data_IF_522172661231
#
_entry.id   IF_522172661231
#
_cell.length_a   1.000
_cell.length_b   1.000
_cell.length_c   1.000
_cell.angle_alpha   90.00
_cell.angle_beta   90.00
_cell.angle_gamma   90.00
#
_symmetry.space_group_name_H-M   'P 1'
#
loop_
_entity.id
_entity.type
_entity.pdbx_description
1 polymer ?
#
# COMPACT_ATOMS: atom_id res chain seq x y z
N UNK A 1 -27.66 47.66 -71.46
CA UNK A 1 -27.24 47.55 -69.84
C UNK A 1 -27.76 46.93 -69.26
N UNK A 2 -27.61 45.73 -68.80
CA UNK A 2 -28.33 44.65 -68.27
C UNK A 2 -27.04 44.65 -67.00
N UNK A 3 -27.63 43.96 -65.69
CA UNK A 3 -26.79 43.64 -64.74
C UNK A 3 -27.17 42.21 -64.50
N UNK A 4 -26.38 41.34 -64.40
CA UNK A 4 -26.83 39.59 -64.51
C UNK A 4 -26.99 39.41 -62.77
N UNK A 5 -27.39 38.39 -62.53
CA UNK A 5 -27.87 38.02 -61.43
C UNK A 5 -26.30 37.45 -60.15
N UNK A 6 -26.69 37.76 -58.90
CA UNK A 6 -25.25 37.68 -58.12
C UNK A 6 -25.56 35.76 -57.76
N UNK A 7 -24.66 35.01 -58.03
CA UNK A 7 -24.20 33.74 -57.65
C UNK A 7 -24.39 33.56 -55.99
N UNK A 8 -25.03 33.31 -54.94
CA UNK A 8 -24.34 32.80 -53.82
C UNK A 8 -24.13 31.00 -53.85
N UNK A 9 -22.54 31.04 -53.17
CA UNK A 9 -22.03 29.62 -53.00
C UNK A 9 -22.20 29.67 -51.55
N UNK A 10 -23.02 28.55 -51.40
CA UNK A 10 -23.31 28.28 -50.14
C UNK A 10 -21.91 27.34 -49.61
N UNK A 11 -20.63 27.31 -48.62
CA UNK A 11 -19.65 26.41 -48.65
C UNK A 11 -20.41 25.29 -47.49
N UNK A 12 -20.27 24.14 -47.81
CA UNK A 12 -20.37 23.36 -46.68
C UNK A 12 -19.34 22.86 -45.92
N UNK A 13 -18.96 23.73 -44.66
CA UNK A 13 -17.86 23.01 -43.94
C UNK A 13 -17.98 21.65 -43.58
N UNK A 14 -17.90 20.63 -43.88
CA UNK A 14 -18.02 19.33 -43.34
C UNK A 14 -16.59 18.87 -42.61
N UNK A 15 -17.65 19.13 -41.14
CA UNK A 15 -16.29 18.92 -39.95
C UNK A 15 -15.84 17.96 -40.01
N UNK A 16 -14.58 17.72 -40.23
CA UNK A 16 -13.75 16.35 -39.61
C UNK A 16 -14.10 16.05 -38.18
N UNK A 17 -14.48 15.15 -37.69
CA UNK A 17 -14.49 14.54 -36.40
C UNK A 17 -12.86 14.26 -36.00
N UNK A 18 -12.10 14.55 -36.09
CA UNK A 18 -10.72 14.05 -35.53
C UNK A 18 -10.72 13.17 -34.55
N UNK A 19 -11.56 11.83 -34.44
CA UNK A 19 -10.93 10.84 -33.83
C UNK A 19 -9.73 10.87 -33.32
N UNK A 20 -9.14 11.28 -32.13
CA UNK A 20 -7.80 10.83 -31.81
C UNK A 20 -7.81 8.92 -31.74
N UNK A 21 -6.69 8.97 -32.22
CA UNK A 21 -6.60 7.54 -32.32
C UNK A 21 -6.42 6.83 -31.11
N UNK A 22 -7.27 6.04 -30.36
CA UNK A 22 -6.89 5.33 -29.03
C UNK A 22 -5.66 4.67 -29.27
N UNK A 23 -4.40 5.33 -28.62
CA UNK A 23 -2.87 4.46 -29.04
C UNK A 23 -2.84 3.08 -28.01
N UNK A 24 -3.19 2.23 -29.38
CA UNK A 24 -3.21 0.11 -28.78
C UNK A 24 -1.90 0.18 -28.77
N UNK A 25 -1.31 0.85 -27.61
CA UNK A 25 0.03 0.44 -27.03
C UNK A 25 0.56 -0.97 -27.39
N UNK A 26 1.59 -1.56 -27.76
CA UNK A 26 2.44 -2.81 -27.61
C UNK A 26 2.34 -3.26 -26.24
N UNK A 27 2.15 -4.44 -25.73
CA UNK A 27 2.41 -5.56 -24.89
C UNK A 27 3.63 -4.94 -24.09
N UNK A 28 4.21 -4.93 -25.09
CA UNK A 28 6.01 -4.45 -24.92
C UNK A 28 6.28 -3.48 -24.24
N UNK A 29 5.54 -2.16 -24.94
CA UNK A 29 5.45 -0.53 -24.84
C UNK A 29 5.12 -0.85 -23.16
N UNK A 30 4.10 -1.19 -22.80
CA UNK A 30 3.04 -1.10 -21.91
C UNK A 30 4.08 -2.20 -20.42
N UNK A 31 4.74 -3.17 -21.02
CA UNK A 31 5.75 -3.86 -20.07
C UNK A 31 6.76 -2.92 -19.53
N UNK A 32 7.54 -2.07 -20.82
CA UNK A 32 8.37 -1.03 -20.57
C UNK A 32 8.23 -0.26 -19.82
N UNK A 33 7.06 0.28 -19.72
CA UNK A 33 6.69 1.40 -18.96
C UNK A 33 6.51 0.97 -17.66
N UNK A 34 5.67 -0.35 -17.46
CA UNK A 34 5.63 -0.55 -16.20
C UNK A 34 6.72 -1.19 -15.51
N UNK A 35 7.94 -1.41 -15.78
CA UNK A 35 9.16 -1.56 -15.43
C UNK A 35 9.97 -0.55 -15.48
N UNK A 36 10.00 0.52 -15.97
CA UNK A 36 10.57 1.60 -15.62
C UNK A 36 10.00 2.99 -14.39
N UNK A 37 8.50 2.60 -14.50
CA UNK A 37 7.24 3.10 -12.94
C UNK A 37 7.98 2.53 -11.89
N UNK A 38 7.91 1.17 -12.22
CA UNK A 38 8.85 0.39 -10.77
C UNK A 38 9.90 -0.04 -10.52
N UNK A 39 11.17 0.89 -11.28
CA UNK A 39 12.05 0.82 -10.96
C UNK A 39 12.76 -0.82 -11.20
N UNK A 40 11.78 -2.03 -12.16
CA UNK A 40 12.41 -3.02 -12.22
C UNK A 40 13.81 -3.27 -13.34
N UNK A 41 14.85 -4.09 -12.96
CA UNK A 41 15.85 -4.58 -13.26
C UNK A 41 15.91 -6.15 -13.35
N UNK A 42 15.70 -6.83 -14.37
CA UNK A 42 16.18 -8.57 -14.88
C UNK A 42 17.32 -9.04 -15.09
N UNK A 43 18.03 -10.00 -15.03
CA UNK A 43 18.89 -10.51 -16.12
C UNK A 43 18.23 -11.39 -16.41
N UNK A 44 19.03 -11.56 -18.10
CA UNK A 44 18.50 -12.44 -19.01
C UNK A 44 17.29 -13.53 -18.49
N UNK A 45 17.93 -14.41 -17.78
CA UNK A 45 16.92 -15.61 -17.84
C UNK A 45 15.84 -15.35 -16.33
N UNK A 46 15.99 -13.93 -16.42
CA UNK A 46 14.49 -13.60 -15.46
C UNK A 46 13.82 -13.00 -16.05
N UNK A 47 13.74 -12.13 -17.06
CA UNK A 47 12.61 -11.18 -17.46
C UNK A 47 11.74 -11.96 -18.29
N UNK A 48 11.71 -13.05 -19.13
CA UNK A 48 11.05 -13.79 -19.91
C UNK A 48 9.86 -14.53 -19.31
N UNK A 49 10.06 -14.66 -17.89
CA UNK A 49 8.73 -15.29 -17.04
C UNK A 49 8.50 -14.48 -16.34
N UNK A 50 9.10 -13.45 -15.59
CA UNK A 50 8.45 -11.99 -14.87
C UNK A 50 7.61 -11.20 -15.65
N UNK A 51 7.64 -10.97 -17.09
CA UNK A 51 6.76 -11.13 -18.22
C UNK A 51 5.86 -11.77 -18.51
N UNK A 52 6.16 -12.81 -18.65
CA UNK A 52 4.45 -13.68 -18.41
C UNK A 52 3.74 -13.99 -17.33
N UNK A 53 4.71 -13.84 -16.23
CA UNK A 53 3.33 -13.28 -14.84
C UNK A 53 2.70 -11.99 -14.80
N UNK A 54 3.36 -11.32 -15.29
CA UNK A 54 3.07 -10.02 -15.79
C UNK A 54 1.68 -9.65 -16.73
N UNK A 55 1.75 -10.38 -17.69
CA UNK A 55 0.88 -10.97 -18.61
C UNK A 55 -0.01 -11.63 -18.12
N UNK A 56 0.10 -12.94 -17.32
CA UNK A 56 -1.25 -13.30 -17.04
C UNK A 56 -1.87 -12.58 -15.94
N UNK A 57 -1.08 -11.93 -15.06
CA UNK A 57 -1.86 -10.63 -14.12
C UNK A 57 -2.62 -9.61 -15.15
N UNK A 58 -2.09 -9.24 -16.27
CA UNK A 58 -3.12 -8.28 -17.01
C UNK A 58 -4.54 -9.07 -17.34
N UNK A 59 -4.26 -9.72 -17.78
CA UNK A 59 -5.59 -10.68 -18.18
C UNK A 59 -6.61 -11.15 -17.44
N UNK A 60 -6.21 -11.22 -15.78
CA UNK A 60 -7.10 -11.49 -14.60
C UNK A 60 -7.33 -10.00 -14.38
N UNK A 61 -7.16 -8.95 -14.38
CA UNK A 61 -7.40 -7.28 -13.96
C UNK A 61 -8.40 -6.88 -14.93
N UNK A 62 -8.00 -7.74 -15.96
CA UNK A 62 -9.09 -7.19 -17.33
C UNK A 62 -10.33 -7.58 -17.46
N UNK A 63 -9.98 -9.24 -16.82
CA UNK A 63 -11.40 -9.75 -17.14
C UNK A 63 -12.29 -9.77 -15.52
N UNK A 64 -11.87 -9.33 -14.46
CA UNK A 64 -12.41 -8.84 -13.33
C UNK A 64 -12.80 -7.42 -13.59
N UNK A 65 -12.29 -6.67 -14.28
CA UNK A 65 -12.90 -5.56 -14.84
C UNK A 65 -14.14 -5.31 -15.63
N UNK A 66 -14.42 -6.39 -16.76
CA UNK A 66 -15.05 -7.16 -17.72
C UNK A 66 -16.63 -7.45 -16.76
N UNK A 67 -16.15 -8.40 -15.44
CA UNK A 67 -16.97 -8.89 -14.78
C UNK A 67 -17.89 -7.39 -13.58
N UNK A 68 -16.76 -7.11 -13.31
CA UNK A 68 -17.44 -5.51 -12.82
C UNK A 68 -18.11 -4.99 -13.18
N UNK A 69 -17.84 -4.66 -14.87
CA UNK A 69 -19.10 -4.17 -15.40
C UNK A 69 -20.07 -4.67 -15.43
N UNK A 70 -20.58 -5.82 -15.63
CA UNK A 70 -21.70 -6.57 -15.08
C UNK A 70 -22.02 -6.92 -13.67
N UNK A 71 -21.86 -6.18 -12.87
CA UNK A 71 -21.68 -6.08 -11.91
C UNK A 71 -21.98 -7.40 -11.05
N UNK A 72 -21.13 -8.31 -11.51
CA UNK A 72 -20.40 -9.58 -10.66
C UNK A 72 -19.77 -9.26 -9.73
N UNK A 73 -18.98 -8.27 -9.12
CA UNK A 73 -17.76 -7.69 -8.60
C UNK A 73 -18.81 -5.59 -7.96
N UNK A 74 -18.19 -5.70 -7.12
CA UNK A 74 -18.13 -4.56 -6.32
C UNK A 74 -17.11 -3.75 -6.13
N UNK A 75 -15.50 -4.37 -6.43
CA UNK A 75 -14.59 -3.51 -6.73
C UNK A 75 -13.91 -3.94 -8.03
N UNK A 76 -12.51 -2.90 -8.70
CA UNK A 76 -11.99 -2.45 -9.99
C UNK A 76 -10.88 -3.29 -9.09
N UNK A 77 -10.21 -3.84 -10.15
CA UNK A 77 -8.46 -4.23 -10.22
C UNK A 77 -8.09 -3.22 -11.01
N UNK A 78 -6.65 -2.59 -11.00
CA UNK A 78 -5.49 -2.28 -11.76
C UNK A 78 -3.64 -2.51 -11.15
N UNK A 79 -3.62 -2.67 -12.32
CA UNK A 79 -1.79 -2.96 -12.56
C UNK A 79 -1.19 -2.10 -11.30
N UNK A 80 -0.24 -3.04 -10.69
CA UNK A 80 0.29 -1.76 -9.59
C UNK A 80 1.72 -3.02 -9.39
N UNK A 81 3.03 -2.32 -8.29
CA UNK A 81 4.18 -2.86 -8.46
C UNK A 81 4.36 -4.22 -7.84
N UNK A 82 3.25 -5.05 -8.32
CA UNK A 82 3.34 -6.64 -7.27
C UNK A 82 2.89 -7.06 -9.07
N UNK A 83 2.99 -6.50 -10.22
CA UNK A 83 2.71 -7.09 -11.55
C UNK A 83 3.10 -8.31 -11.99
N UNK A 84 4.38 -8.38 -11.74
CA UNK A 84 5.27 -9.29 -11.79
C UNK A 84 6.17 -10.84 -10.94
N UNK A 85 5.08 -10.45 -9.54
CA UNK A 85 4.77 -11.42 -8.57
C UNK A 85 3.76 -12.30 -9.10
N UNK A 86 4.32 -13.58 -8.39
CA UNK A 86 3.27 -14.79 -8.72
C UNK A 86 3.00 -14.76 -6.91
N UNK A 87 1.38 -15.38 -6.77
CA UNK A 87 0.69 -15.52 -5.52
C UNK A 87 1.07 -15.53 -4.24
N UNK A 88 2.35 -16.98 -4.98
CA UNK A 88 3.45 -17.53 -3.83
C UNK A 88 4.38 -16.51 -3.58
N UNK A 89 5.10 -16.03 -4.26
CA UNK A 89 6.32 -14.77 -4.04
C UNK A 89 5.52 -13.51 -3.43
N UNK A 90 4.38 -13.12 -3.49
CA UNK A 90 3.13 -12.03 -2.72
C UNK A 90 3.05 -12.14 -1.40
N UNK A 91 2.48 -13.73 -1.16
CA UNK A 91 2.44 -14.03 0.30
C UNK A 91 3.72 -14.59 0.79
N UNK A 92 4.62 -14.53 0.95
CA UNK A 92 6.13 -14.90 1.36
C UNK A 92 6.56 -13.29 1.45
N UNK A 93 6.43 -12.41 0.80
CA UNK A 93 6.91 -10.87 0.93
C UNK A 93 6.04 -10.33 2.16
N UNK A 94 4.92 -10.43 1.69
CA UNK A 94 3.46 -9.49 2.16
C UNK A 94 3.32 -10.21 3.21
N UNK A 95 2.51 -11.40 3.36
CA UNK A 95 1.91 -12.09 4.74
C UNK A 95 2.81 -11.89 6.08
N UNK A 96 2.87 -10.94 6.44
CA UNK A 96 3.76 -11.17 7.66
C UNK A 96 3.32 -11.09 8.87
N UNK A 97 1.89 -11.77 9.09
CA UNK A 97 1.11 -11.80 10.12
C UNK A 97 1.29 -13.14 10.97
N UNK A 98 1.23 -13.01 12.48
CA UNK A 98 1.18 -14.42 13.36
C UNK A 98 1.01 -14.27 14.04
N UNK A 99 -0.51 -15.35 13.85
CA UNK A 99 -1.67 -15.09 14.98
C UNK A 99 -1.08 -15.78 16.23
N UNK A 100 -1.68 -15.22 17.22
CA UNK A 100 -1.13 -15.75 18.60
C UNK A 100 -2.59 -16.82 18.84
N UNK A 101 -1.85 -17.79 19.63
CA UNK A 101 -2.94 -18.48 19.58
C UNK A 101 -3.91 -18.28 21.26
N UNK A 102 -3.39 -17.03 22.17
CA UNK A 102 -3.89 -17.01 22.99
C UNK A 102 -3.70 -15.31 23.20
N UNK A 103 -4.75 -14.45 23.24
CA UNK A 103 -4.91 -13.81 23.08
C UNK A 103 -4.67 -12.85 24.55
N UNK A 104 -3.65 -12.40 25.42
CA UNK A 104 -3.41 -11.18 26.53
C UNK A 104 -3.56 -10.27 26.90
N UNK A 105 -3.96 -9.91 25.82
CA UNK A 105 -4.89 -8.22 26.36
C UNK A 105 -6.46 -7.76 26.46
N UNK A 106 -6.57 -6.56 27.43
CA UNK A 106 -7.67 -6.34 27.99
C UNK A 106 -9.02 -6.61 27.26
N UNK A 107 -9.97 -6.95 27.99
CA UNK A 107 -11.14 -7.27 27.48
C UNK A 107 -12.04 -5.90 27.13
N UNK A 108 -12.21 -5.59 25.83
CA UNK A 108 -12.59 -3.98 25.42
C UNK A 108 -14.08 -3.99 25.71
N UNK A 109 -14.74 -3.10 26.76
CA UNK A 109 -15.38 -2.86 27.18
C UNK A 109 -16.98 -1.91 26.55
N UNK A 110 -17.61 -2.38 25.46
CA UNK A 110 -18.55 -1.57 24.79
C UNK A 110 -18.98 -0.44 26.14
N UNK A 111 -19.13 0.66 25.38
CA UNK A 111 -19.87 1.98 25.83
C UNK A 111 -21.38 1.76 26.04
N UNK A 112 -21.85 1.34 26.82
CA UNK A 112 -23.42 1.25 27.18
C UNK A 112 -24.71 2.11 26.72
N UNK A 113 -23.97 3.22 26.16
CA UNK A 113 -25.19 4.07 25.75
C UNK A 113 -24.45 5.30 24.76
N UNK A 114 -23.31 4.82 23.83
CA UNK A 114 -23.00 5.55 23.04
C UNK A 114 -23.71 5.02 21.56
N UNK A 115 -23.81 6.72 21.22
CA UNK A 115 -24.43 6.87 20.17
C UNK A 115 -23.57 6.82 18.79
N UNK A 116 -23.21 5.35 18.12
CA UNK A 116 -22.14 5.53 17.38
C UNK A 116 -22.55 6.09 15.62
N UNK A 117 -21.52 7.21 15.06
CA UNK A 117 -22.25 7.78 13.97
C UNK A 117 -22.21 6.80 12.78
N UNK A 118 -23.43 6.68 11.73
CA UNK A 118 -23.45 5.52 9.88
C UNK A 118 -21.92 5.90 9.55
N UNK A 119 -21.08 6.94 9.76
CA UNK A 119 -19.71 6.77 9.21
C UNK A 119 -18.63 7.43 10.01
N UNK A 120 -17.03 7.08 9.68
CA UNK A 120 -15.99 7.58 10.48
C UNK A 120 -14.81 7.50 9.71
N UNK A 121 -13.81 8.88 9.77
CA UNK A 121 -12.98 9.19 8.91
C UNK A 121 -12.08 9.89 9.72
N UNK A 122 -10.66 8.96 10.37
CA UNK A 122 -10.15 9.04 11.48
C UNK A 122 -9.00 10.34 10.64
N UNK A 123 -8.55 9.66 8.81
CA UNK A 123 -7.70 10.72 8.58
C UNK A 123 -8.22 12.53 8.07
N UNK A 124 -9.99 12.53 8.43
CA UNK A 124 -10.31 13.63 8.45
C UNK A 124 -10.27 14.23 9.66
N UNK A 125 -9.74 13.58 10.47
CA UNK A 125 -9.54 14.11 12.16
C UNK A 125 -8.35 13.98 12.57
N UNK A 126 -7.46 13.94 11.50
CA UNK A 126 -5.88 14.04 11.79
C UNK A 126 -4.91 13.01 12.96
N UNK A 127 -5.86 11.66 12.82
CA UNK A 127 -5.57 10.47 13.61
C UNK A 127 -4.57 10.19 12.52
N UNK A 128 -4.05 10.13 11.48
CA UNK A 128 -3.45 8.90 10.54
C UNK A 128 -2.17 9.70 9.62
N UNK A 129 -1.32 9.37 10.06
CA UNK A 129 -0.05 9.88 9.17
C UNK A 129 -0.31 9.05 7.57
N UNK A 130 0.73 9.78 6.86
CA UNK A 130 0.49 9.33 5.40
C UNK A 130 0.60 7.65 5.33
N UNK A 131 -0.04 7.79 3.64
CA UNK A 131 0.78 5.80 3.99
C UNK A 131 2.51 6.31 3.40
N UNK A 132 2.30 4.45 4.04
CA UNK A 132 3.53 4.03 3.85
C UNK A 132 4.29 2.73 3.56
N UNK A 133 4.74 2.50 2.88
CA UNK A 133 5.20 1.07 1.72
C UNK A 133 6.55 0.10 2.71
N UNK A 134 6.28 -1.11 2.78
CA UNK A 134 6.58 -1.87 3.50
C UNK A 134 7.70 -2.60 3.28
N UNK A 135 7.91 -2.60 1.86
CA UNK A 135 8.91 -2.96 0.77
C UNK A 135 8.86 -4.70 0.53
N UNK A 136 10.14 -5.40 0.27
CA UNK A 136 9.76 -6.91 0.10
C UNK A 136 10.12 -7.21 1.61
N UNK A 137 9.22 -6.81 2.62
CA UNK A 137 9.50 -7.34 4.12
C UNK A 137 8.34 -7.48 4.67
N UNK A 138 7.76 -8.76 5.46
CA UNK A 138 6.75 -9.10 5.87
C UNK A 138 6.50 -8.55 7.43
N UNK A 139 6.73 -6.92 7.51
CA UNK A 139 6.60 -5.90 8.34
C UNK A 139 5.36 -5.39 8.67
N UNK A 140 4.33 -5.84 8.50
CA UNK A 140 3.03 -5.50 7.65
C UNK A 140 2.48 -5.13 9.02
N UNK A 141 2.90 -6.42 10.57
CA UNK A 141 2.29 -6.13 11.91
C UNK A 141 3.46 -4.84 12.33
N UNK A 142 3.78 -4.43 11.93
CA UNK A 142 5.03 -3.12 12.57
C UNK A 142 3.90 -2.01 11.95
N UNK A 143 3.63 -1.75 10.94
CA UNK A 143 2.80 -0.90 10.32
C UNK A 143 1.81 -0.64 10.88
N UNK A 144 0.90 -1.42 11.24
CA UNK A 144 -0.23 -2.25 11.67
C UNK A 144 0.06 -1.89 13.43
N UNK A 145 0.63 -1.38 13.88
CA UNK A 145 0.95 -1.78 15.24
C UNK A 145 1.29 -0.04 15.69
N UNK A 146 2.10 0.13 14.64
CA UNK A 146 2.79 2.02 14.61
C UNK A 146 1.55 2.88 14.32
N UNK A 147 0.67 2.51 13.37
CA UNK A 147 -0.09 2.97 13.26
C UNK A 147 -1.69 3.33 14.18
N UNK A 148 -1.56 2.70 14.63
CA UNK A 148 -2.54 2.51 16.15
C UNK A 148 -2.45 3.59 16.89
N UNK A 149 -0.96 2.75 17.42
CA UNK A 149 -0.23 3.88 18.59
C UNK A 149 0.13 5.41 18.25
N UNK A 150 0.18 5.77 17.01
CA UNK A 150 0.22 7.04 16.36
C UNK A 150 -1.03 7.71 16.71
N UNK A 151 -2.00 6.92 16.42
CA UNK A 151 -3.61 7.50 16.43
C UNK A 151 -3.76 7.51 17.94
N UNK A 152 -4.01 6.67 18.99
CA UNK A 152 -3.76 6.87 20.47
C UNK A 152 -3.00 7.98 20.62
N UNK A 153 -1.96 8.42 20.18
CA UNK A 153 -0.63 9.01 20.94
C UNK A 153 -1.51 10.70 19.96
N UNK A 154 -1.96 11.05 19.30
CA UNK A 154 -2.64 12.21 18.85
C UNK A 154 -3.89 11.84 19.67
N UNK A 155 -4.75 11.13 20.01
CA UNK A 155 -5.62 11.66 20.47
C UNK A 155 -5.43 11.35 21.90
N UNK A 156 -4.32 11.65 22.82
CA UNK A 156 -3.54 12.15 23.82
C UNK A 156 -3.09 13.23 24.30
N UNK A 157 -2.50 14.09 22.51
CA UNK A 157 -1.35 15.01 23.08
C UNK A 157 -1.47 15.66 22.31
N UNK A 158 -2.46 15.29 21.34
CA UNK A 158 -2.74 16.45 19.84
C UNK A 158 -1.64 16.78 19.35
N UNK A 159 -0.96 15.76 18.95
CA UNK A 159 0.47 16.05 18.18
C UNK A 159 0.43 14.41 17.90
N UNK A 160 0.59 15.07 16.04
CA UNK A 160 0.59 13.23 15.25
C UNK A 160 2.12 13.60 14.66
N UNK A 161 2.86 12.55 15.24
CA UNK A 161 4.09 11.95 15.10
C UNK A 161 4.25 10.34 14.54
N UNK A 162 4.83 10.39 13.11
CA UNK A 162 4.90 8.86 12.56
C UNK A 162 6.56 8.70 13.15
N UNK A 163 5.45 6.90 13.52
CA UNK A 163 6.66 6.37 14.44
C UNK A 163 7.20 5.64 14.01
N UNK A 164 8.09 4.75 14.26
CA UNK A 164 9.23 3.70 13.19
C UNK A 164 9.08 2.42 14.22
N UNK A 165 8.90 2.34 12.52
CA UNK A 165 8.54 0.44 12.27
C UNK A 165 9.73 -0.32 12.15
N UNK A 166 11.01 0.06 11.69
CA UNK A 166 12.16 -0.22 11.89
C UNK A 166 12.36 -0.80 13.67
N UNK A 167 12.33 0.51 14.47
CA UNK A 167 12.64 0.07 15.62
C UNK A 167 11.96 -1.53 16.05
N UNK A 168 10.48 -1.39 16.03
CA UNK A 168 10.08 -2.63 15.92
C UNK A 168 10.48 -3.98 15.35
N UNK A 169 11.17 -3.88 14.29
CA UNK A 169 11.46 -4.74 13.25
C UNK A 169 13.11 -5.47 13.90
N UNK A 170 13.58 -4.15 14.63
CA UNK A 170 15.08 -4.81 15.01
C UNK A 170 15.02 -4.86 16.61
N UNK A 171 13.88 -4.62 17.54
CA UNK A 171 13.77 -4.52 19.14
C UNK A 171 13.04 -5.88 19.24
N UNK A 172 11.60 -5.84 18.95
CA UNK A 172 10.47 -6.59 19.47
C UNK A 172 10.71 -8.07 19.14
N UNK A 173 11.95 -9.11 19.43
CA UNK A 173 12.28 -10.11 19.16
C UNK A 173 11.61 -10.90 20.70
N UNK A 174 12.34 -10.04 21.50
CA UNK A 174 11.43 -11.11 22.88
C UNK A 174 10.06 -11.34 23.16
N UNK A 175 9.51 -10.35 22.33
CA UNK A 175 8.00 -10.17 22.50
C UNK A 175 7.24 -11.92 21.70
N UNK A 176 8.32 -12.07 20.58
CA UNK A 176 8.61 -13.05 19.91
C UNK A 176 7.83 -12.44 18.30
N UNK A 177 8.31 -11.39 17.75
CA UNK A 177 8.42 -11.08 16.74
C UNK A 177 9.52 -11.43 15.86
N UNK A 178 9.05 -11.38 14.38
CA UNK A 178 10.57 -11.97 13.94
C UNK A 178 10.66 -11.52 12.61
N UNK A 179 10.82 -9.94 12.70
CA UNK A 179 11.57 -8.91 11.73
C UNK A 179 10.38 -8.87 10.46
N UNK A 180 11.35 -9.36 9.57
CA UNK A 180 10.62 -9.55 8.10
C UNK A 180 10.18 -11.08 7.81
N UNK A 181 10.05 -12.16 8.78
CA UNK A 181 10.01 -12.95 8.97
C UNK A 181 8.39 -12.90 9.49
N UNK A 182 7.92 -11.98 10.08
CA UNK A 182 6.62 -11.71 10.39
C UNK A 182 6.54 -11.10 12.17
N UNK A 183 5.55 -11.07 12.62
CA UNK A 183 4.99 -10.67 13.91
C UNK A 183 3.87 -10.33 14.22
N UNK A 184 3.26 -9.60 15.31
CA UNK A 184 2.27 -9.89 15.74
C UNK A 184 1.77 -8.06 16.70
N UNK A 185 1.22 -7.52 16.55
CA UNK A 185 0.87 -6.03 16.85
C UNK A 185 0.46 -6.14 18.03
N UNK A 186 -0.07 -7.33 19.11
CA UNK A 186 0.17 -7.22 20.40
C UNK A 186 1.17 -7.40 21.14
N UNK A 187 2.23 -7.94 20.64
CA UNK A 187 3.56 -7.97 20.52
C UNK A 187 4.45 -7.08 20.60
N UNK A 188 4.33 -6.49 19.46
CA UNK A 188 4.69 -4.79 19.43
C UNK A 188 4.31 -3.95 20.34
N UNK A 189 2.82 -3.61 21.18
CA UNK A 189 2.38 -3.33 21.80
C UNK A 189 3.36 -3.37 23.30
N UNK A 190 3.38 -4.75 23.15
CA UNK A 190 3.82 -5.36 24.52
C UNK A 190 5.22 -5.02 24.71
N UNK A 191 6.11 -5.15 23.31
CA UNK A 191 7.30 -4.34 23.41
C UNK A 191 7.54 -2.87 23.69
N UNK A 192 6.79 -2.11 23.18
CA UNK A 192 6.67 -0.56 23.64
C UNK A 192 6.33 -0.36 25.11
N UNK A 193 5.63 -1.02 26.10
CA UNK A 193 5.24 -0.87 26.96
C UNK A 193 6.49 -1.31 28.05
N UNK A 194 7.23 -2.85 27.32
CA UNK A 194 8.53 -3.11 28.06
C UNK A 194 9.33 -2.02 28.21
N UNK A 195 10.19 -1.96 27.02
CA UNK A 195 10.74 -0.40 26.29
C UNK A 195 10.74 0.67 26.92
N UNK A 196 9.21 1.17 27.39
CA UNK A 196 8.92 2.20 27.50
C UNK A 196 9.45 3.61 26.89
N UNK A 197 9.34 3.05 25.82
CA UNK A 197 9.25 4.15 24.12
C UNK A 197 9.57 3.45 22.91
N UNK A 198 8.90 4.37 22.31
CA UNK A 198 9.11 3.98 20.56
C UNK A 198 9.60 5.13 19.96
N UNK A 199 10.87 4.99 19.46
CA UNK A 199 11.37 5.95 18.24
C UNK A 199 10.53 6.96 17.08
N UNK A 200 10.64 7.67 16.57
CA UNK A 200 9.86 8.23 15.45
C UNK A 200 10.40 7.83 14.40
N UNK A 201 10.05 7.75 13.24
CA UNK A 201 10.54 7.24 12.16
C UNK A 201 11.76 8.41 11.29
N UNK A 202 11.26 9.67 11.98
CA UNK A 202 12.83 10.72 11.69
C UNK A 202 14.03 10.28 12.32
N UNK A 203 13.85 10.19 13.68
CA UNK A 203 15.63 9.16 14.36
C UNK A 203 15.62 8.09 14.04
N UNK A 204 14.54 7.04 13.51
CA UNK A 204 15.00 5.54 13.19
C UNK A 204 14.52 5.47 11.85
N UNK A 205 14.37 5.60 10.56
CA UNK A 205 13.61 5.30 9.58
C UNK A 205 13.84 4.22 9.10
N UNK A 206 12.76 3.66 8.42
CA UNK A 206 12.04 2.00 7.46
C UNK A 206 13.32 1.95 6.67
N UNK A 207 14.02 0.66 6.50
CA UNK A 207 14.37 0.04 6.07
C UNK A 207 14.47 -0.98 4.87
N UNK A 208 13.38 -1.78 5.28
CA UNK A 208 12.31 -2.94 4.61
C UNK A 208 13.07 -3.80 5.22
N UNK A 209 14.77 -4.24 5.97
CA UNK A 209 15.16 -5.37 6.75
C UNK A 209 15.64 -5.20 7.66
N UNK A 210 15.86 -6.35 8.54
CA UNK A 210 16.33 -6.61 9.72
C UNK A 210 17.70 -5.78 9.87
N UNK A 211 18.08 -4.62 10.74
CA UNK A 211 19.50 -4.23 10.79
C UNK A 211 19.99 -5.18 12.22
N UNK A 212 20.91 -5.58 12.07
CA UNK A 212 22.08 -6.35 12.97
C UNK A 212 21.43 -7.22 13.83
N UNK A 213 22.37 -8.15 14.43
CA UNK A 213 21.78 -8.96 15.62
C UNK A 213 20.67 -8.15 16.85
N UNK A 214 19.94 -8.97 17.70
CA UNK A 214 18.98 -8.29 18.09
C UNK A 214 19.58 -7.65 19.46
N UNK A 215 19.51 -6.30 19.34
CA UNK A 215 20.07 -4.99 19.88
C UNK A 215 19.34 -5.58 21.62
N UNK A 216 20.13 -5.90 22.40
CA UNK A 216 19.40 -6.07 24.28
C UNK A 216 19.52 -3.98 23.86
N UNK A 217 18.67 -3.63 24.39
CA UNK A 217 18.25 -2.25 24.54
C UNK A 217 19.15 -1.95 25.96
N UNK A 218 20.40 -1.01 25.94
CA UNK A 218 21.21 -0.69 26.66
C UNK A 218 20.25 1.02 27.23
N UNK A 219 19.67 1.18 28.62
CA UNK A 219 19.33 1.89 29.01
C UNK A 219 19.80 3.62 28.54
N UNK A 220 19.39 4.48 28.15
CA UNK A 220 19.80 5.96 28.52
C UNK A 220 18.34 6.57 28.20
N UNK A 221 17.78 6.91 29.05
CA UNK A 221 17.48 8.11 29.25
C UNK A 221 17.30 8.53 30.99
N UNK A 222 18.26 9.32 31.35
CA UNK A 222 18.16 10.20 32.43
C UNK A 222 17.47 11.59 32.06
#
# INVERSE_FOLDING_TARGET
MHPSPSLFLAALCLGIASAAPQLNQSLDELWSQWKATHRKLYGMNEEGWRRAVWGENMKMIEQHNREYKQKEHSFTMAMNGFGDMTNEEFRQVMNGLQIQKHKKGKVFQPPLFAEIPSSVNWRKKGYVTPTKNQGQCASGWAFSATGAIEGQMFGKTHKLVSLSEQNLLDCAWSEGNGGCSGGNMDNAFQYVKDNGGLDSEESYPYHAQVNGAPYLAINTLQ
#
